data_IF_012647307918
#
_entry.id   IF_012647307918
#
_cell.length_a   1.000
_cell.length_b   1.000
_cell.length_c   1.000
_cell.angle_alpha   90.00
_cell.angle_beta   90.00
_cell.angle_gamma   90.00
#
_symmetry.space_group_name_H-M   'P 1'
#
loop_
_entity.id
_entity.type
_entity.pdbx_description
1 polymer ?
#
# COMPACT_ATOMS: atom_id res chain seq x y z
N UNK A 1 32.99 15.32 7.63
CA UNK A 1 31.57 15.08 7.84
C UNK A 1 30.51 15.48 8.41
N UNK A 2 29.60 16.13 7.44
CA UNK A 2 28.32 17.01 8.60
C UNK A 2 27.24 15.74 8.21
N UNK A 3 26.54 16.38 9.45
CA UNK A 3 25.06 15.37 9.42
C UNK A 3 24.22 16.19 9.49
N UNK A 4 22.85 16.05 9.31
CA UNK A 4 21.25 16.10 9.95
C UNK A 4 20.26 15.62 10.02
N UNK A 5 20.10 15.64 11.39
CA UNK A 5 18.41 14.56 11.96
C UNK A 5 17.37 15.68 11.71
N UNK A 6 16.45 15.43 10.85
CA UNK A 6 15.43 15.74 10.98
C UNK A 6 13.77 15.15 11.41
N UNK A 7 13.43 15.24 11.74
CA UNK A 7 11.82 14.17 12.00
C UNK A 7 10.84 15.09 11.13
N UNK A 8 10.58 13.35 10.94
CA UNK A 8 9.29 13.22 10.03
C UNK A 8 8.03 14.50 10.08
N UNK A 9 8.06 14.29 11.01
CA UNK A 9 7.11 15.40 11.62
C UNK A 9 7.10 16.94 10.93
N UNK A 10 8.15 17.38 10.90
CA UNK A 10 8.67 18.79 10.05
C UNK A 10 8.30 18.80 8.72
N UNK A 11 8.14 17.89 7.91
CA UNK A 11 7.38 17.80 6.81
C UNK A 11 5.88 17.91 6.45
N UNK A 12 4.88 17.49 7.73
CA UNK A 12 3.65 17.81 7.85
C UNK A 12 2.77 19.34 7.02
N UNK A 13 3.80 20.57 6.75
CA UNK A 13 3.53 21.56 5.28
C UNK A 13 2.96 21.51 4.43
N UNK A 14 3.95 19.91 3.86
CA UNK A 14 3.84 19.90 2.61
C UNK A 14 5.18 20.41 1.63
N UNK A 15 6.47 21.14 2.66
CA UNK A 15 7.54 21.57 2.06
C UNK A 15 8.44 21.05 2.85
N UNK A 16 9.53 21.29 2.29
CA UNK A 16 10.87 20.87 2.49
C UNK A 16 10.84 21.74 3.43
N UNK A 17 11.62 20.99 5.11
CA UNK A 17 12.36 22.54 6.16
C UNK A 17 13.40 23.42 5.48
N UNK A 18 13.08 24.55 5.92
CA UNK A 18 14.47 25.51 5.74
C UNK A 18 15.93 25.14 6.36
N UNK A 19 15.16 24.13 7.25
CA UNK A 19 16.77 23.72 7.70
C UNK A 19 17.46 22.41 6.74
N UNK A 20 16.76 21.85 6.05
CA UNK A 20 16.96 20.87 5.49
C UNK A 20 17.52 21.58 4.00
N UNK A 21 17.04 22.50 3.92
CA UNK A 21 17.05 23.21 2.16
C UNK A 21 18.63 23.81 2.61
N UNK A 22 18.99 24.40 3.63
CA UNK A 22 20.65 25.24 4.16
C UNK A 22 21.40 24.01 3.74
N UNK A 23 20.80 22.84 4.93
CA UNK A 23 22.12 21.85 4.81
C UNK A 23 22.44 21.43 3.47
N UNK A 24 21.23 21.06 2.73
CA UNK A 24 21.27 20.58 1.26
C UNK A 24 22.28 21.68 0.21
N UNK A 25 22.05 23.03 0.26
CA UNK A 25 23.14 23.72 -0.02
C UNK A 25 24.16 24.02 0.13
N UNK A 26 24.66 24.03 1.77
CA UNK A 26 26.12 23.75 2.03
C UNK A 26 26.32 22.13 1.90
N UNK A 27 26.38 21.38 0.90
CA UNK A 27 26.80 20.16 1.22
C UNK A 27 28.01 20.44 -0.50
N UNK A 28 28.81 20.48 -0.27
CA UNK A 28 29.74 20.62 -1.40
C UNK A 28 29.92 19.18 -1.89
N UNK A 29 29.27 18.10 -1.74
CA UNK A 29 29.04 16.61 -2.76
C UNK A 29 27.78 16.06 -2.02
N UNK A 30 27.25 15.24 -3.43
CA UNK A 30 26.12 14.72 -3.06
C UNK A 30 25.92 14.04 -1.81
N UNK A 31 24.74 14.89 -1.53
CA UNK A 31 24.10 13.94 0.19
C UNK A 31 24.04 12.78 -0.08
N UNK A 32 24.10 12.06 1.02
CA UNK A 32 23.55 10.67 1.39
C UNK A 32 22.55 10.74 2.30
N UNK A 33 21.22 10.31 1.73
CA UNK A 33 19.30 10.32 2.69
C UNK A 33 18.88 9.12 2.74
N UNK A 34 19.05 9.83 4.25
CA UNK A 34 18.16 7.97 4.95
C UNK A 34 16.92 8.61 5.12
N UNK A 35 16.10 7.76 4.89
CA UNK A 35 14.38 7.61 5.23
C UNK A 35 14.22 6.86 6.43
N UNK A 36 14.36 6.84 7.51
CA UNK A 36 14.27 6.05 8.41
C UNK A 36 12.34 5.61 8.75
N UNK A 37 12.09 4.27 9.17
CA UNK A 37 10.98 4.51 8.99
C UNK A 37 9.81 5.12 8.14
N UNK A 38 9.96 4.52 6.57
CA UNK A 38 9.56 4.98 5.03
C UNK A 38 8.35 4.16 4.94
N UNK A 39 7.65 3.69 5.67
CA UNK A 39 6.13 3.03 5.78
C UNK A 39 5.15 4.04 5.84
N UNK A 40 6.02 5.57 6.86
CA UNK A 40 5.09 6.48 6.81
C UNK A 40 4.77 7.41 5.99
N UNK A 41 5.97 7.44 4.44
CA UNK A 41 5.31 7.94 3.77
C UNK A 41 4.38 7.08 2.28
N UNK A 42 3.71 6.12 2.61
CA UNK A 42 2.91 5.54 1.91
C UNK A 42 1.81 6.33 1.69
N UNK A 43 0.91 6.13 0.59
CA UNK A 43 -0.42 6.21 0.24
C UNK A 43 -1.04 5.66 0.26
N UNK A 44 -2.41 5.64 1.13
CA UNK A 44 -3.01 4.27 1.48
C UNK A 44 -4.53 4.69 0.97
N UNK A 45 -4.59 5.36 -0.08
CA UNK A 45 -5.73 5.22 -1.12
C UNK A 45 -5.47 5.88 -2.43
N UNK A 46 -5.06 5.07 -3.22
CA UNK A 46 -4.76 5.06 -5.03
C UNK A 46 -5.94 5.92 -5.87
N UNK A 47 -6.98 5.36 -5.37
CA UNK A 47 -8.12 6.16 -6.23
C UNK A 47 -8.24 7.65 -5.80
N UNK A 48 -7.79 8.66 -4.81
CA UNK A 48 -7.85 9.63 -4.23
C UNK A 48 -6.18 10.33 -4.46
N UNK A 49 -5.51 9.59 -6.10
CA UNK A 49 -3.80 10.25 -6.32
C UNK A 49 -4.13 11.96 -5.77
N UNK A 50 -4.73 12.75 -5.84
CA UNK A 50 -4.72 14.08 -5.08
C UNK A 50 -4.40 14.20 -4.24
N UNK A 51 -4.57 13.30 -2.91
CA UNK A 51 -4.44 13.16 -1.80
C UNK A 51 -3.17 12.75 -1.10
N UNK A 52 -2.37 12.44 -1.63
CA UNK A 52 -0.96 12.45 -0.86
C UNK A 52 -1.16 13.22 0.19
N UNK A 53 -0.39 12.24 1.41
CA UNK A 53 -0.29 13.21 2.29
C UNK A 53 0.80 14.09 1.52
N UNK A 54 0.62 15.44 3.01
CA UNK A 54 1.66 16.82 2.62
C UNK A 54 3.08 16.10 2.94
N UNK A 55 3.20 15.75 3.74
CA UNK A 55 4.39 14.66 4.48
C UNK A 55 4.96 14.31 3.24
N UNK A 56 4.19 13.06 2.36
CA UNK A 56 4.76 12.37 1.47
C UNK A 56 5.19 13.34 0.09
N UNK A 57 4.33 14.27 -0.37
CA UNK A 57 4.84 15.19 -1.48
C UNK A 57 6.11 15.52 -0.91
N UNK A 58 6.25 16.88 0.40
CA UNK A 58 7.24 17.08 0.49
C UNK A 58 8.62 16.23 0.82
N UNK A 59 8.24 15.23 1.58
CA UNK A 59 9.74 14.13 0.94
C UNK A 59 10.41 13.29 -0.02
N UNK A 60 8.74 13.41 -1.33
CA UNK A 60 9.10 13.23 -2.24
C UNK A 60 9.84 14.23 -3.15
N UNK A 61 9.44 15.47 -2.95
CA UNK A 61 10.80 16.57 -3.73
C UNK A 61 12.23 16.03 -3.63
N UNK A 62 12.77 15.82 -2.23
CA UNK A 62 14.06 15.20 -2.26
C UNK A 62 13.98 13.73 -2.94
N UNK A 63 13.60 13.25 -3.71
CA UNK A 63 14.12 11.94 -4.62
C UNK A 63 14.82 12.17 -5.60
N UNK A 64 15.05 13.14 -5.80
CA UNK A 64 16.05 13.98 -7.01
C UNK A 64 17.61 14.68 -6.74
N UNK A 65 17.39 14.23 -5.08
CA UNK A 65 18.91 14.92 -4.74
C UNK A 65 19.52 13.62 -3.84
N UNK A 66 20.62 13.67 -4.18
CA UNK A 66 21.80 12.49 -4.22
C UNK A 66 21.64 11.21 -3.80
N UNK A 67 22.15 10.59 -2.87
CA UNK A 67 22.26 8.93 -2.85
C UNK A 67 21.03 8.79 -1.54
N UNK A 68 20.01 7.59 -2.03
CA UNK A 68 19.43 7.35 -1.26
C UNK A 68 18.65 6.28 -0.71
N UNK A 69 18.41 5.79 0.80
CA UNK A 69 18.05 5.24 1.45
C UNK A 69 16.90 4.92 2.34
N UNK A 70 16.41 3.61 1.90
CA UNK A 70 14.84 3.91 3.40
C UNK A 70 15.43 2.42 4.10
N UNK A 71 14.55 2.67 5.14
CA UNK A 71 15.06 1.72 6.66
C UNK A 71 13.75 1.49 6.50
N UNK A 72 13.05 0.39 7.01
CA UNK A 72 11.35 0.14 7.34
C UNK A 72 11.50 -1.46 8.17
N UNK A 73 10.43 -1.60 9.34
CA UNK A 73 10.50 -3.10 9.88
C UNK A 73 8.96 -3.68 8.66
N UNK A 74 8.78 -3.07 8.14
CA UNK A 74 7.15 -3.07 7.67
C UNK A 74 7.22 -2.43 5.82
N UNK A 75 7.96 -2.91 4.69
CA UNK A 75 8.02 -2.52 3.06
C UNK A 75 6.39 -2.17 3.06
N UNK A 76 5.90 -3.69 3.09
CA UNK A 76 4.09 -3.53 2.85
C UNK A 76 3.11 -4.59 3.42
N UNK A 77 2.75 -3.58 4.25
CA UNK A 77 2.48 -3.92 5.66
C UNK A 77 0.82 -4.34 5.44
N UNK A 78 0.12 -3.51 3.95
CA UNK A 78 -1.43 -4.31 3.99
C UNK A 78 -1.32 -4.55 2.32
N UNK A 79 -1.09 -3.51 1.59
CA UNK A 79 -1.40 -3.59 -0.03
C UNK A 79 0.04 -3.26 -0.83
N UNK A 80 0.66 -4.12 -2.43
CA UNK A 80 1.25 -3.37 -2.51
C UNK A 80 1.95 -2.47 -3.52
N UNK A 81 0.43 -1.14 -3.34
CA UNK A 81 0.63 0.42 -3.24
C UNK A 81 1.06 0.68 -2.04
N UNK A 82 1.64 0.32 -1.00
CA UNK A 82 2.33 0.82 0.34
C UNK A 82 3.73 1.09 -0.29
N UNK A 83 4.25 0.01 -0.94
CA UNK A 83 5.59 0.19 -1.80
C UNK A 83 5.98 1.12 -2.94
N UNK A 84 4.52 1.74 -3.10
CA UNK A 84 4.69 2.75 -4.58
C UNK A 84 6.17 3.53 -4.10
N UNK A 85 5.14 4.79 -3.11
CA UNK A 85 5.87 5.65 -3.29
C UNK A 85 7.47 5.66 -2.20
N UNK A 86 7.28 4.94 -1.45
CA UNK A 86 8.71 4.14 -1.22
C UNK A 86 9.87 4.20 -2.26
N UNK A 87 9.56 2.93 -3.53
CA UNK A 87 10.33 3.17 -4.40
C UNK A 87 10.40 4.64 -5.02
N UNK A 88 9.25 4.86 -5.39
CA UNK A 88 9.59 6.23 -6.06
C UNK A 88 10.35 7.45 -5.47
N UNK A 89 10.62 7.23 -4.02
CA UNK A 89 11.34 8.18 -3.44
C UNK A 89 12.96 7.25 -3.79
N UNK A 90 12.77 6.22 -3.69
CA UNK A 90 14.36 5.71 -3.84
C UNK A 90 15.10 6.06 -5.40
N UNK A 91 13.90 5.44 -6.77
CA UNK A 91 14.73 5.84 -7.46
C UNK A 91 13.08 6.57 -8.12
N UNK A 92 12.78 7.80 -8.55
CA UNK A 92 11.98 7.95 -9.38
C UNK A 92 11.64 7.53 -10.79
N UNK A 93 10.39 7.73 -10.95
CA UNK A 93 9.80 6.92 -11.65
C UNK A 93 9.77 5.22 -12.34
N UNK A 94 10.17 4.94 -10.23
CA UNK A 94 10.56 2.99 -10.80
C UNK A 94 9.08 2.44 -11.22
N UNK A 95 8.61 2.86 -11.20
CA UNK A 95 7.34 2.13 -11.74
C UNK A 95 6.50 3.23 -12.87
N UNK A 96 6.48 2.84 -14.34
CA UNK A 96 6.49 3.81 -15.25
C UNK A 96 4.78 4.43 -15.28
N UNK A 97 3.84 3.44 -14.56
CA UNK A 97 3.07 3.97 -14.99
C UNK A 97 2.27 4.65 -13.37
N UNK A 98 0.91 4.97 -13.44
CA UNK A 98 0.50 5.80 -12.67
C UNK A 98 -0.03 4.95 -11.07
N UNK A 99 0.08 5.52 -9.80
CA UNK A 99 -0.37 4.72 -8.70
C UNK A 99 -1.65 3.90 -8.69
N UNK A 100 -2.39 4.67 -9.64
CA UNK A 100 -3.96 4.09 -10.02
C UNK A 100 -3.61 2.94 -10.85
N UNK A 101 -3.00 3.02 -12.29
CA UNK A 101 -2.37 2.16 -12.77
C UNK A 101 -2.03 1.13 -12.04
N UNK A 102 -1.01 1.03 -11.33
CA UNK A 102 -0.34 0.03 -10.03
C UNK A 102 -1.38 -0.51 -9.48
N UNK A 103 -2.30 -0.10 -8.95
CA UNK A 103 -3.06 -0.90 -8.04
C UNK A 103 -4.17 -1.15 -8.46
N UNK A 104 -4.23 -1.33 -10.11
CA UNK A 104 -5.21 -1.80 -10.90
C UNK A 104 -5.35 -3.11 -11.13
N UNK A 105 -3.21 -2.93 -11.38
CA UNK A 105 -2.76 -4.27 -11.76
C UNK A 105 -2.27 -5.47 -10.58
N UNK A 106 -1.89 -4.75 -9.20
CA UNK A 106 -1.52 -5.43 -8.27
C UNK A 106 -2.73 -5.39 -6.85
N UNK A 107 -3.20 -4.62 -6.64
CA UNK A 107 -4.43 -5.30 -5.88
C UNK A 107 -5.69 -5.40 -6.50
N UNK A 108 -6.51 -6.35 -5.46
CA UNK A 108 -7.35 -6.99 -5.88
C UNK A 108 -8.71 -6.10 -5.15
N UNK A 109 -9.29 -5.14 -6.35
CA UNK A 109 -10.31 -4.71 -5.92
C UNK A 109 -11.61 -5.30 -6.11
N UNK A 110 -12.35 -5.40 -5.74
CA UNK A 110 -13.86 -5.63 -5.68
C UNK A 110 -14.94 -4.46 -5.15
N UNK A 111 -15.92 -4.59 -6.15
CA UNK A 111 -17.04 -4.08 -5.91
C UNK A 111 -18.04 -4.25 -4.81
N UNK A 112 -18.43 -3.61 -3.85
CA UNK A 112 -19.57 -3.88 -2.90
C UNK A 112 -20.62 -3.78 -3.53
N UNK A 113 -21.31 -4.99 -3.67
CA UNK A 113 -22.81 -5.10 -3.88
C UNK A 113 -23.74 -3.64 -3.04
N UNK A 114 -23.69 -3.97 -1.32
CA UNK A 114 -24.52 -2.82 -0.80
C UNK A 114 -24.01 -1.54 -0.91
N UNK A 115 -22.75 -0.94 -1.43
CA UNK A 115 -22.64 0.40 -1.62
C UNK A 115 -22.32 0.82 -3.14
N UNK A 116 -23.47 1.25 -3.44
CA UNK A 116 -23.26 1.75 -5.05
C UNK A 116 -21.77 2.40 -5.66
N UNK A 117 -20.60 1.81 -6.66
CA UNK A 117 -19.72 2.23 -6.83
C UNK A 117 -18.89 2.04 -5.72
N UNK A 118 -18.66 1.50 -4.57
CA UNK A 118 -17.84 1.50 -3.57
C UNK A 118 -16.50 0.33 -3.70
N UNK A 119 -15.51 0.56 -3.65
CA UNK A 119 -14.50 -0.56 -4.47
C UNK A 119 -13.66 -1.05 -3.24
N UNK A 120 -13.37 -2.08 -2.21
CA UNK A 120 -12.67 -2.05 -1.08
C UNK A 120 -11.15 -3.48 -1.94
N UNK A 121 -10.17 -2.74 -0.91
CA UNK A 121 -9.50 -3.90 -1.30
C UNK A 121 -9.42 -4.92 -0.61
N UNK A 122 -8.70 -6.15 -1.15
CA UNK A 122 -8.84 -7.57 -0.38
C UNK A 122 -7.53 -7.96 0.14
N UNK A 123 -6.99 -7.98 1.55
CA UNK A 123 -5.79 -7.90 1.99
C UNK A 123 -5.77 -9.75 1.87
N UNK A 124 -4.16 -10.56 1.92
CA UNK A 124 -3.92 -11.39 2.40
C UNK A 124 -4.80 -11.84 3.77
N UNK A 125 -5.05 -10.95 4.53
CA UNK A 125 -5.09 -10.94 6.30
C UNK A 125 -6.92 -11.41 6.14
N UNK A 126 -7.14 -10.76 4.72
CA UNK A 126 -8.43 -10.77 4.90
C UNK A 126 -9.11 -12.37 4.22
N UNK A 127 -8.38 -12.55 3.11
CA UNK A 127 -8.82 -14.17 2.88
C UNK A 127 -8.62 -15.17 3.96
N UNK A 128 -7.52 -15.09 4.66
CA UNK A 128 -7.18 -15.96 5.88
C UNK A 128 -8.52 -16.08 6.89
N UNK A 129 -8.75 -14.70 6.96
CA UNK A 129 -9.96 -14.71 7.44
C UNK A 129 -11.52 -15.36 7.15
N UNK A 130 -11.54 -14.77 5.98
CA UNK A 130 -12.68 -15.49 5.28
C UNK A 130 -12.37 -16.93 5.05
N UNK A 131 -11.72 -17.62 4.97
CA UNK A 131 -11.05 -18.62 5.07
C UNK A 131 -11.74 -19.67 6.24
N UNK A 132 -10.96 -18.89 7.13
CA UNK A 132 -11.25 -19.27 8.48
C UNK A 132 -12.71 -19.60 8.88
N UNK A 133 -13.89 -18.15 8.17
CA UNK A 133 -15.09 -18.47 8.44
C UNK A 133 -15.95 -19.52 7.67
N UNK A 134 -15.47 -19.54 6.55
CA UNK A 134 -16.10 -20.85 5.59
C UNK A 134 -15.69 -21.63 6.05
N UNK A 135 -14.86 -22.04 6.29
CA UNK A 135 -14.03 -23.38 6.65
C UNK A 135 -15.04 -24.07 8.22
N UNK A 136 -15.65 -23.00 8.98
CA UNK A 136 -16.21 -22.66 10.53
C UNK A 136 -17.84 -23.64 10.09
N UNK A 137 -17.95 -23.36 8.78
CA UNK A 137 -19.62 -24.02 8.15
C UNK A 137 -19.12 -25.03 7.58
N UNK A 138 -18.19 -25.98 6.70
CA UNK A 138 -18.25 -26.40 6.13
C UNK A 138 -19.04 -28.02 5.53
N UNK A 139 -19.34 -28.50 7.05
CA UNK A 139 -19.92 -29.19 7.25
C UNK A 139 -21.67 -28.86 7.42
N UNK A 140 -21.97 -27.84 7.07
CA UNK A 140 -23.35 -27.57 7.33
C UNK A 140 -23.72 -26.15 5.80
N UNK A 141 -24.50 -27.09 4.95
CA UNK A 141 -24.53 -26.17 3.71
C UNK A 141 -25.00 -25.11 4.15
N UNK A 142 -26.15 -24.95 4.88
CA UNK A 142 -27.31 -23.66 5.15
C UNK A 142 -26.56 -22.63 5.74
N UNK A 143 -25.87 -23.26 6.71
CA UNK A 143 -24.94 -21.86 7.79
C UNK A 143 -24.01 -21.90 6.64
N UNK A 144 -23.56 -22.45 5.60
CA UNK A 144 -22.11 -22.30 4.67
C UNK A 144 -23.08 -21.44 3.76
N UNK A 145 -23.98 -21.22 3.49
CA UNK A 145 -24.52 -20.60 2.56
C UNK A 145 -24.45 -19.37 2.69
N UNK A 146 -25.29 -19.11 4.32
CA UNK A 146 -25.60 -17.56 4.69
C UNK A 146 -24.26 -17.18 5.19
N UNK A 147 -23.24 -17.79 5.02
CA UNK A 147 -21.61 -17.35 5.68
C UNK A 147 -20.93 -17.17 4.16
N UNK A 148 -21.14 -17.13 3.06
CA UNK A 148 -20.96 -17.01 1.47
C UNK A 148 -21.80 -16.15 1.19
N UNK A 149 -22.72 -16.01 1.84
CA UNK A 149 -23.67 -14.15 1.13
C UNK A 149 -23.54 -13.45 1.96
N UNK A 150 -22.64 -13.44 3.22
CA UNK A 150 -22.10 -12.54 4.42
C UNK A 150 -20.60 -11.90 3.39
N UNK A 151 -19.79 -12.76 2.92
CA UNK A 151 -18.61 -12.66 2.36
C UNK A 151 -18.95 -11.80 1.37
N UNK A 152 -19.67 -12.18 0.24
CA UNK A 152 -20.41 -11.51 -1.31
C UNK A 152 -20.46 -10.39 -0.60
N UNK A 153 -21.64 -10.04 0.39
CA UNK A 153 -21.92 -8.54 0.76
C UNK A 153 -20.86 -7.97 1.50
N UNK A 154 -19.83 -8.32 2.21
CA UNK A 154 -19.05 -7.38 2.63
C UNK A 154 -17.79 -7.31 2.29
N UNK A 155 -17.37 -7.95 1.20
CA UNK A 155 -16.17 -8.09 0.50
C UNK A 155 -16.32 -8.56 -1.27
N UNK A 156 -17.74 -8.22 -1.89
CA UNK A 156 -17.67 -8.42 -2.85
C UNK A 156 -16.91 -9.80 -3.82
N UNK A 157 -16.62 -10.55 -2.80
CA UNK A 157 -16.11 -11.95 -3.55
C UNK A 157 -17.39 -13.23 -3.49
N UNK A 158 -17.63 -13.75 -5.15
CA UNK A 158 -18.61 -14.77 -5.63
C UNK A 158 -18.67 -16.01 -4.86
N UNK A 159 -19.66 -16.61 -4.48
CA UNK A 159 -19.67 -18.09 -4.38
C UNK A 159 -18.79 -18.99 -4.73
N UNK A 160 -18.43 -18.76 -6.01
CA UNK A 160 -17.25 -19.76 -6.31
C UNK A 160 -16.29 -19.48 -6.25
N UNK A 161 -15.99 -17.85 -6.12
CA UNK A 161 -14.31 -17.37 -5.41
C UNK A 161 -14.26 -17.97 -4.18
N UNK A 162 -15.17 -18.13 -3.25
CA UNK A 162 -15.55 -18.52 -1.79
C UNK A 162 -14.87 -20.64 -1.70
N UNK A 163 -15.72 -21.11 -2.75
CA UNK A 163 -15.30 -22.43 -2.50
C UNK A 163 -13.77 -22.64 -3.57
N UNK A 164 -13.12 -21.38 -3.94
CA UNK A 164 -11.90 -21.64 -4.53
C UNK A 164 -10.70 -21.39 -3.12
N UNK A 165 -11.12 -20.48 -2.47
CA UNK A 165 -10.57 -19.91 -1.21
C UNK A 165 -10.50 -21.29 -0.54
N UNK A 166 -11.62 -22.12 -0.14
CA UNK A 166 -12.07 -23.35 0.89
C UNK A 166 -11.01 -24.28 0.31
N UNK A 167 -11.07 -24.34 -0.79
CA UNK A 167 -10.26 -26.00 -1.54
C UNK A 167 -8.91 -25.27 -1.62
N UNK A 168 -8.29 -24.41 -1.53
CA UNK A 168 -6.65 -23.79 -2.31
C UNK A 168 -6.52 -22.69 -0.86
N UNK A 169 -5.84 -23.29 0.00
CA UNK A 169 -5.04 -22.77 1.40
C UNK A 169 -3.73 -21.76 0.85
N UNK A 170 -3.33 -21.86 -0.21
CA UNK A 170 -2.09 -21.26 -0.76
C UNK A 170 -2.72 -20.36 -2.33
N UNK A 171 -4.62 -20.10 -1.93
CA UNK A 171 -5.01 -19.36 -2.73
C UNK A 171 -4.73 -17.96 -2.00
N UNK A 172 -3.71 -17.34 -3.03
CA UNK A 172 -3.42 -15.66 -2.81
C UNK A 172 -3.78 -15.33 -3.99
N UNK A 173 -4.25 -13.97 -4.39
CA UNK A 173 -4.62 -13.45 -5.68
C UNK A 173 -3.28 -12.91 -6.12
N UNK A 174 -2.20 -13.27 -5.57
CA UNK A 174 -0.80 -12.97 -5.97
C UNK A 174 -0.27 -13.80 -7.16
N UNK A 175 -0.93 -15.12 -7.14
CA UNK A 175 -0.09 -16.43 -7.67
C UNK A 175 -0.29 -16.07 -9.22
N UNK A 176 -1.22 -15.49 -9.67
CA UNK A 176 -1.36 -15.20 -11.33
C UNK A 176 -0.62 -14.01 -11.47
N UNK A 177 0.82 -14.08 -11.30
CA UNK A 177 2.04 -12.67 -11.73
C UNK A 177 2.58 -13.22 -12.19
N UNK A 178 2.68 -14.26 -13.24
CA UNK A 178 3.37 -14.90 -14.36
C UNK A 178 3.24 -14.26 -15.86
#
# INVERSE_FOLDING_TARGET
MKALIVSLESFQKGEVPEEVKKFLLSCEKKPFIVLDESSKIKTNNPCKESKKSKRTQAILKLNRIGERCILTGTFMSKSPVNAYDQMNFLYPNFFPESMYAFAERYEIRRTLPSVRGARITITPKDYETIRKRLMKYKDNPSALAGAMDGVHSFYGITREDCFHIMKYPEYTPFKNMD
#
